data_IF_480782430572
#
_entry.id   IF_480782430572
#
_cell.length_a   1.000
_cell.length_b   1.000
_cell.length_c   1.000
_cell.angle_alpha   90.00
_cell.angle_beta   90.00
_cell.angle_gamma   90.00
#
_symmetry.space_group_name_H-M   'P 1'
#
loop_
_entity.id
_entity.type
_entity.pdbx_description
1 polymer ?
#
# COMPACT_ATOMS: atom_id res chain seq x y z
N UNK A 1 -48.61 -14.03 21.58
CA UNK A 1 -48.97 -14.77 22.49
C UNK A 1 -48.37 -16.47 20.95
N UNK A 2 -48.42 -17.77 21.69
CA UNK A 2 -47.48 -17.83 23.09
C UNK A 2 -46.18 -18.54 22.72
N UNK A 3 -45.50 -19.32 23.12
CA UNK A 3 -45.50 -20.11 24.75
C UNK A 3 -44.29 -20.53 25.02
N UNK A 4 -43.92 -20.41 26.14
CA UNK A 4 -43.55 -21.22 27.65
C UNK A 4 -42.91 -22.85 27.01
N UNK A 5 -42.16 -23.26 26.69
CA UNK A 5 -41.93 -24.64 27.26
C UNK A 5 -41.02 -25.12 27.92
N UNK A 6 -40.98 -25.96 29.21
CA UNK A 6 -40.27 -26.41 29.84
C UNK A 6 -39.24 -27.70 29.57
N UNK A 7 -38.11 -27.64 29.84
CA UNK A 7 -37.68 -29.20 30.02
C UNK A 7 -36.91 -29.03 31.48
N UNK A 8 -37.87 -29.84 31.85
CA UNK A 8 -37.64 -30.29 33.19
C UNK A 8 -36.62 -31.57 33.29
N UNK A 9 -35.84 -30.78 34.00
CA UNK A 9 -34.35 -31.85 34.53
C UNK A 9 -35.02 -32.91 35.70
N UNK A 10 -35.26 -33.79 35.96
CA UNK A 10 -35.74 -34.57 36.74
C UNK A 10 -34.30 -35.12 37.72
N UNK A 11 -34.04 -34.61 39.14
CA UNK A 11 -32.85 -35.49 39.78
C UNK A 11 -33.65 -36.16 40.45
N UNK A 12 -33.01 -37.27 40.53
CA UNK A 12 -32.85 -38.50 41.68
C UNK A 12 -34.38 -39.57 41.70
N UNK A 13 -34.36 -40.44 41.05
CA UNK A 13 -34.76 -41.65 41.71
C UNK A 13 -33.67 -42.74 42.66
N UNK A 14 -34.44 -42.47 44.20
CA UNK A 14 -33.27 -42.91 44.57
C UNK A 14 -33.79 -44.46 44.62
N UNK A 15 -33.21 -45.74 44.21
CA UNK A 15 -34.15 -46.67 44.02
C UNK A 15 -32.85 -48.01 44.50
N UNK A 16 -32.16 -48.17 45.88
CA UNK A 16 -31.65 -48.84 46.41
C UNK A 16 -31.51 -50.35 45.96
N UNK A 17 -30.91 -50.36 44.33
CA UNK A 17 -30.67 -51.98 43.99
C UNK A 17 -29.82 -52.65 45.22
N UNK A 18 -30.56 -53.20 46.04
CA UNK A 18 -29.64 -54.57 46.84
C UNK A 18 -28.78 -54.92 46.13
N UNK A 19 -27.25 -55.24 46.29
CA UNK A 19 -26.40 -55.85 45.65
C UNK A 19 -26.31 -57.19 46.13
N UNK A 20 -26.59 -57.85 45.47
CA UNK A 20 -26.89 -59.89 46.25
C UNK A 20 -25.46 -60.40 46.51
N UNK A 21 -23.96 -59.48 46.00
CA UNK A 21 -23.02 -59.52 46.58
C UNK A 21 -22.21 -59.74 48.27
N UNK A 22 -23.10 -58.91 48.90
CA UNK A 22 -23.56 -59.09 50.22
C UNK A 22 -24.18 -59.98 51.17
N UNK A 23 -24.74 -60.57 50.65
CA UNK A 23 -25.48 -62.20 50.96
C UNK A 23 -24.55 -63.43 50.87
N UNK A 24 -23.80 -63.51 49.48
CA UNK A 24 -22.98 -64.48 49.63
C UNK A 24 -21.51 -64.37 50.55
N UNK A 25 -21.06 -63.11 50.78
CA UNK A 25 -20.26 -63.46 51.59
C UNK A 25 -20.71 -63.81 53.14
N UNK A 26 -22.03 -63.26 53.59
CA UNK A 26 -22.53 -63.92 54.62
C UNK A 26 -22.96 -65.50 55.14
N UNK A 27 -23.32 -65.42 53.21
CA UNK A 27 -23.42 -67.53 53.79
C UNK A 27 -21.95 -68.31 53.58
N UNK A 28 -21.03 -67.88 52.87
CA UNK A 28 -19.92 -68.27 53.01
C UNK A 28 -19.34 -67.98 54.67
N UNK A 29 -19.66 -67.07 55.31
CA UNK A 29 -18.82 -66.94 56.71
C UNK A 29 -20.18 -67.74 57.61
N UNK A 30 -21.42 -68.29 57.08
CA UNK A 30 -21.98 -68.97 57.89
C UNK A 30 -21.63 -70.45 58.00
N UNK A 31 -21.81 -71.11 56.52
CA UNK A 31 -20.96 -72.19 56.33
C UNK A 31 -19.53 -72.59 56.88
N UNK A 32 -18.51 -71.52 56.66
CA UNK A 32 -17.28 -71.82 57.42
C UNK A 32 -17.42 -72.02 59.15
N UNK A 33 -18.34 -70.76 59.15
CA UNK A 33 -18.76 -71.20 61.15
C UNK A 33 -19.19 -72.70 61.39
N UNK A 34 -20.01 -73.37 60.62
CA UNK A 34 -20.17 -74.69 60.93
C UNK A 34 -19.10 -75.74 60.49
N UNK A 35 -17.88 -75.27 59.90
CA UNK A 35 -16.98 -76.00 59.79
C UNK A 35 -15.77 -76.32 60.88
N UNK A 36 -16.20 -75.62 61.86
CA UNK A 36 -14.86 -75.13 62.86
C UNK A 36 -14.50 -75.96 63.89
N UNK A 37 -16.31 -76.66 64.22
CA UNK A 37 -16.04 -77.42 65.59
C UNK A 37 -15.47 -79.53 65.24
N UNK A 38 -14.21 -79.19 65.27
CA UNK A 38 -13.73 -80.81 64.83
C UNK A 38 -13.48 -80.85 66.20
N UNK A 39 -14.29 -81.76 67.62
CA UNK A 39 -13.70 -82.50 68.15
C UNK A 39 -12.42 -83.86 67.55
N UNK A 40 -11.36 -83.82 68.25
CA UNK A 40 -10.98 -85.36 68.05
C UNK A 40 -10.73 -86.41 69.03
N UNK A 41 -11.24 -87.29 68.14
CA UNK A 41 -11.66 -88.99 68.72
C UNK A 41 -12.76 -89.50 69.60
N UNK A 42 -13.78 -89.24 68.33
CA UNK A 42 -14.72 -90.17 68.45
C UNK A 42 -14.40 -91.45 67.14
N UNK A 43 -14.48 -92.61 67.63
CA UNK A 43 -14.50 -93.65 66.26
C UNK A 43 -15.59 -93.24 65.62
N UNK A 44 -15.66 -92.65 64.81
CA UNK A 44 -17.44 -92.75 64.33
C UNK A 44 -17.38 -94.34 63.57
N UNK A 45 -18.48 -94.65 63.27
CA UNK A 45 -19.14 -95.61 62.63
C UNK A 45 -18.82 -95.91 61.10
N UNK A 46 -18.86 -96.77 60.41
CA UNK A 46 -18.59 -96.48 59.49
C UNK A 46 -19.66 -96.40 58.18
N UNK A 47 -20.71 -96.08 58.91
CA UNK A 47 -22.31 -95.43 58.50
C UNK A 47 -22.40 -93.98 58.69
N UNK A 48 -21.38 -93.67 59.98
CA UNK A 48 -21.66 -92.33 59.90
C UNK A 48 -20.78 -91.84 59.38
N UNK A 49 -19.20 -92.35 58.96
CA UNK A 49 -18.44 -91.69 57.49
C UNK A 49 -18.74 -91.57 56.10
N UNK A 50 -19.81 -92.77 56.31
CA UNK A 50 -20.25 -93.15 54.57
C UNK A 50 -21.54 -91.82 54.64
N UNK A 51 -22.55 -91.02 55.34
CA UNK A 51 -23.19 -90.42 55.39
C UNK A 51 -22.21 -89.05 55.36
N UNK A 52 -21.44 -88.84 56.27
CA UNK A 52 -20.43 -87.39 55.99
C UNK A 52 -19.79 -87.59 54.48
N UNK A 53 -19.50 -88.41 54.18
CA UNK A 53 -18.91 -88.12 52.90
C UNK A 53 -20.48 -88.06 51.70
N UNK A 54 -21.34 -88.80 51.74
CA UNK A 54 -22.60 -88.39 50.88
C UNK A 54 -23.28 -86.78 51.34
N UNK A 55 -22.93 -86.63 52.28
CA UNK A 55 -23.55 -84.85 52.74
C UNK A 55 -22.19 -83.91 52.25
N UNK A 56 -20.86 -83.92 52.41
CA UNK A 56 -20.29 -83.37 51.44
C UNK A 56 -19.89 -83.68 49.68
N UNK A 57 -20.45 -84.62 49.52
CA UNK A 57 -20.52 -84.66 48.21
C UNK A 57 -21.58 -83.82 47.15
N UNK A 58 -23.16 -84.09 48.37
CA UNK A 58 -24.21 -83.18 48.14
C UNK A 58 -23.97 -81.64 48.11
N UNK A 59 -23.31 -81.21 49.53
CA UNK A 59 -22.64 -79.88 49.34
C UNK A 59 -21.70 -79.59 48.50
N UNK A 60 -20.54 -80.45 47.63
CA UNK A 60 -19.78 -79.84 46.67
C UNK A 60 -20.58 -79.61 45.48
N UNK A 61 -21.86 -80.40 44.86
CA UNK A 61 -22.21 -80.67 43.99
C UNK A 61 -23.30 -79.48 43.96
N UNK A 62 -24.12 -78.45 45.15
CA UNK A 62 -24.77 -77.33 45.42
C UNK A 62 -23.79 -76.38 44.98
N UNK A 63 -22.84 -76.53 45.48
CA UNK A 63 -21.75 -75.30 45.28
C UNK A 63 -21.20 -74.74 44.52
N UNK A 64 -20.71 -76.04 43.45
CA UNK A 64 -20.32 -75.92 42.21
C UNK A 64 -22.04 -75.79 41.17
N UNK A 65 -22.93 -75.76 41.36
CA UNK A 65 -24.37 -75.72 40.81
C UNK A 65 -24.06 -73.25 40.90
N UNK A 66 -23.74 -73.27 42.50
CA UNK A 66 -23.76 -71.97 42.99
C UNK A 66 -22.64 -71.17 42.36
N UNK A 67 -21.33 -71.52 42.11
CA UNK A 67 -20.33 -71.01 41.32
C UNK A 67 -20.69 -70.87 39.72
N UNK A 68 -21.58 -72.12 39.12
CA UNK A 68 -21.91 -71.93 37.95
C UNK A 68 -22.74 -70.48 38.05
N UNK A 69 -23.68 -70.50 38.22
CA UNK A 69 -24.70 -69.39 38.53
C UNK A 69 -23.96 -68.14 38.39
N UNK A 70 -23.37 -68.38 39.14
CA UNK A 70 -22.15 -66.94 39.63
C UNK A 70 -21.39 -66.61 38.71
N UNK A 71 -20.89 -67.49 37.96
CA UNK A 71 -19.94 -67.41 36.87
C UNK A 71 -20.74 -66.78 35.52
N UNK A 72 -21.80 -67.80 35.19
CA UNK A 72 -22.94 -67.27 33.64
C UNK A 72 -23.07 -65.72 34.35
N UNK A 73 -23.66 -65.05 35.65
CA UNK A 73 -23.55 -63.77 36.06
C UNK A 73 -22.74 -62.27 36.01
N UNK A 74 -21.62 -63.26 35.77
CA UNK A 74 -20.58 -62.03 36.11
C UNK A 74 -20.01 -61.73 34.30
N UNK A 75 -20.81 -62.79 33.77
CA UNK A 75 -20.33 -63.24 32.43
C UNK A 75 -20.97 -61.97 31.66
N UNK A 76 -22.61 -62.45 32.34
CA UNK A 76 -23.43 -61.48 31.40
C UNK A 76 -23.26 -59.67 31.89
N UNK A 77 -22.61 -59.40 33.06
CA UNK A 77 -22.63 -58.65 33.41
C UNK A 77 -21.32 -57.76 32.33
N UNK A 78 -20.61 -58.50 32.68
CA UNK A 78 -19.18 -58.09 31.97
C UNK A 78 -19.71 -57.91 30.61
N UNK A 79 -20.75 -58.40 30.21
CA UNK A 79 -20.85 -58.24 28.34
C UNK A 79 -21.77 -56.80 28.35
N UNK A 80 -22.62 -56.85 29.31
CA UNK A 80 -23.29 -55.40 29.59
C UNK A 80 -22.62 -54.26 29.72
N UNK A 81 -21.31 -54.66 30.48
CA UNK A 81 -20.29 -53.41 30.51
C UNK A 81 -19.86 -53.13 29.15
N UNK A 82 -19.49 -54.26 28.38
CA UNK A 82 -19.50 -53.79 26.72
C UNK A 82 -19.64 -53.36 25.94
N UNK A 83 -21.29 -53.73 26.08
CA UNK A 83 -22.02 -52.85 25.01
C UNK A 83 -22.32 -51.29 25.75
N UNK A 84 -22.25 -51.31 27.28
CA UNK A 84 -22.46 -49.67 27.50
C UNK A 84 -20.96 -49.01 27.13
N UNK A 85 -20.15 -49.13 27.26
CA UNK A 85 -18.95 -48.92 26.83
C UNK A 85 -18.84 -48.48 25.50
N UNK A 86 -19.32 -48.90 24.25
CA UNK A 86 -19.40 -49.11 23.16
C UNK A 86 -20.16 -48.22 22.92
N UNK A 87 -21.19 -48.44 23.46
CA UNK A 87 -22.25 -47.18 23.16
C UNK A 87 -22.06 -45.56 23.71
N UNK A 88 -20.77 -45.87 25.04
CA UNK A 88 -20.33 -44.31 25.42
C UNK A 88 -19.46 -43.96 24.40
N UNK A 89 -18.40 -44.30 23.94
CA UNK A 89 -17.36 -44.21 22.82
C UNK A 89 -18.34 -43.91 21.36
N UNK A 90 -19.45 -44.26 20.54
CA UNK A 90 -20.00 -44.15 19.44
C UNK A 90 -20.82 -42.54 20.10
N UNK A 91 -21.50 -42.56 21.17
CA UNK A 91 -21.95 -41.53 21.32
C UNK A 91 -21.07 -40.01 21.20
N UNK A 92 -19.81 -40.00 22.17
CA UNK A 92 -18.96 -39.24 21.97
C UNK A 92 -18.20 -38.71 20.73
N UNK A 93 -18.01 -40.10 19.78
CA UNK A 93 -17.51 -40.21 18.49
C UNK A 93 -18.71 -38.81 17.36
N UNK A 94 -19.97 -39.70 17.91
CA UNK A 94 -20.98 -38.81 16.95
C UNK A 94 -21.27 -37.63 17.43
N UNK A 95 -21.21 -37.48 18.26
CA UNK A 95 -21.42 -35.57 19.70
C UNK A 95 -20.03 -35.29 18.57
N UNK A 96 -19.10 -35.13 18.57
CA UNK A 96 -17.75 -35.15 18.33
C UNK A 96 -18.20 -34.62 16.73
N UNK A 97 -18.26 -35.30 15.89
CA UNK A 97 -18.63 -35.48 14.20
C UNK A 97 -19.83 -34.06 14.08
N UNK A 98 -20.76 -34.53 15.16
CA UNK A 98 -22.06 -33.67 15.28
C UNK A 98 -21.93 -31.56 14.95
N UNK A 99 -20.96 -31.79 15.85
CA UNK A 99 -20.54 -30.78 16.30
C UNK A 99 -19.80 -29.73 15.47
N UNK A 100 -18.54 -30.75 14.38
CA UNK A 100 -17.77 -30.23 13.60
C UNK A 100 -18.25 -30.38 12.71
N UNK A 101 -19.40 -31.04 11.86
CA UNK A 101 -20.03 -30.27 10.78
C UNK A 101 -21.09 -29.09 10.87
N UNK A 102 -21.75 -28.87 12.06
CA UNK A 102 -22.34 -27.37 12.65
C UNK A 102 -21.27 -26.46 12.06
N UNK A 103 -19.95 -26.63 12.98
CA UNK A 103 -18.85 -25.37 12.29
C UNK A 103 -18.65 -25.49 11.40
N UNK A 104 -19.09 -26.22 10.18
CA UNK A 104 -18.02 -26.29 9.10
C UNK A 104 -19.02 -25.47 8.23
N UNK A 105 -20.45 -25.56 8.66
CA UNK A 105 -21.74 -25.20 7.67
C UNK A 105 -21.95 -23.51 8.39
N UNK A 106 -21.66 -23.54 9.87
CA UNK A 106 -21.25 -21.97 10.14
C UNK A 106 -20.46 -21.03 9.58
N UNK A 107 -18.97 -21.61 9.37
CA UNK A 107 -18.51 -21.02 8.36
C UNK A 107 -18.26 -21.03 6.87
N UNK A 108 -19.39 -21.99 6.25
CA UNK A 108 -19.23 -21.56 4.92
C UNK A 108 -20.46 -21.10 4.44
N UNK A 109 -21.46 -20.71 5.82
CA UNK A 109 -22.26 -19.57 5.66
C UNK A 109 -21.37 -18.08 5.57
N UNK A 110 -20.89 -18.27 6.99
CA UNK A 110 -20.09 -17.03 6.78
C UNK A 110 -19.16 -16.60 5.54
N UNK A 111 -18.44 -17.89 4.72
CA UNK A 111 -18.03 -17.65 3.66
C UNK A 111 -18.81 -17.14 2.64
N UNK A 112 -19.99 -17.39 2.69
CA UNK A 112 -20.99 -17.21 1.61
C UNK A 112 -21.39 -15.57 1.46
N UNK A 113 -21.63 -15.14 2.74
CA UNK A 113 -21.76 -13.65 3.18
C UNK A 113 -21.33 -12.49 2.58
N UNK A 114 -19.47 -13.41 2.80
CA UNK A 114 -18.25 -12.52 2.16
C UNK A 114 -17.90 -12.03 0.99
N UNK A 115 -18.29 -13.52 0.19
CA UNK A 115 -18.38 -13.61 -1.15
C UNK A 115 -19.42 -13.04 -1.47
N UNK A 116 -20.65 -12.85 -1.32
CA UNK A 116 -21.73 -11.95 -1.72
C UNK A 116 -21.40 -10.38 -1.65
N UNK A 117 -20.77 -10.05 -0.43
CA UNK A 117 -20.45 -8.59 -0.04
C UNK A 117 -19.64 -8.41 -1.06
N UNK A 118 -18.60 -8.97 -1.31
CA UNK A 118 -17.40 -8.63 -2.32
C UNK A 118 -18.09 -8.91 -3.68
N UNK A 119 -19.05 -9.38 -3.68
CA UNK A 119 -19.25 -9.50 -5.48
C UNK A 119 -20.75 -7.82 -5.70
N UNK A 120 -21.17 -7.86 -4.37
CA UNK A 120 -21.49 -6.52 -4.87
C UNK A 120 -20.69 -5.10 -4.57
N UNK A 121 -19.51 -5.36 -3.76
CA UNK A 121 -18.38 -4.20 -4.12
C UNK A 121 -17.97 -4.04 -5.38
N UNK A 122 -17.71 -5.13 -5.93
CA UNK A 122 -16.68 -5.80 -7.33
C UNK A 122 -18.06 -4.83 -8.06
N UNK A 123 -19.24 -5.17 -8.32
CA UNK A 123 -20.25 -4.35 -9.05
C UNK A 123 -20.60 -3.22 -9.28
N UNK A 124 -20.15 -2.58 -8.00
CA UNK A 124 -20.51 -1.43 -7.70
C UNK A 124 -18.98 -0.47 -7.90
N UNK A 125 -18.02 -1.05 -7.83
CA UNK A 125 -17.14 -0.41 -8.52
C UNK A 125 -16.68 -0.27 -9.99
N UNK A 126 -17.07 -1.88 -10.21
CA UNK A 126 -17.38 -1.72 -12.26
C UNK A 126 -18.04 -0.40 -12.59
N UNK A 127 -19.63 -0.19 -12.00
CA UNK A 127 -20.29 0.68 -12.41
C UNK A 127 -19.78 2.20 -12.26
N UNK A 128 -18.94 2.24 -10.59
CA UNK A 128 -18.33 3.45 -10.85
C UNK A 128 -16.76 3.87 -12.03
N UNK A 129 -16.42 2.88 -11.63
CA UNK A 129 -15.22 2.65 -13.61
C UNK A 129 -15.67 3.42 -14.79
N UNK A 130 -17.44 2.45 -14.87
CA UNK A 130 -17.62 2.75 -16.44
C UNK A 130 -18.16 4.35 -16.04
N UNK A 131 -18.87 4.90 -15.29
CA UNK A 131 -19.37 5.68 -15.17
C UNK A 131 -18.06 7.21 -15.24
N UNK A 132 -16.77 6.67 -14.50
CA UNK A 132 -16.34 7.83 -14.59
C UNK A 132 -15.08 7.72 -16.33
N UNK A 133 -15.23 6.69 -16.55
CA UNK A 133 -14.48 6.21 -18.15
C UNK A 133 -15.52 7.21 -18.68
N UNK A 134 -16.69 7.28 -18.58
CA UNK A 134 -17.50 7.88 -20.07
C UNK A 134 -17.19 9.16 -19.50
N UNK A 135 -17.68 9.82 -17.93
CA UNK A 135 -16.94 11.46 -18.07
C UNK A 135 -15.95 12.36 -18.68
N UNK A 136 -14.89 11.23 -18.39
CA UNK A 136 -13.44 11.31 -18.98
C UNK A 136 -13.51 11.47 -20.87
N UNK A 137 -13.94 10.51 -21.52
CA UNK A 137 -14.53 10.33 -23.00
C UNK A 137 -14.95 11.88 -23.36
N UNK A 138 -16.07 11.96 -22.49
CA UNK A 138 -17.03 13.07 -22.82
C UNK A 138 -16.12 14.28 -23.02
N UNK A 139 -15.07 14.67 -21.35
CA UNK A 139 -14.59 15.65 -21.79
C UNK A 139 -13.13 15.88 -22.16
N UNK A 140 -12.83 14.78 -22.93
CA UNK A 140 -11.60 14.37 -23.79
C UNK A 140 -12.41 15.06 -25.20
N UNK A 141 -13.49 14.38 -25.82
CA UNK A 141 -14.24 14.66 -26.94
C UNK A 141 -14.50 16.32 -27.02
N UNK A 142 -15.07 16.84 -25.70
CA UNK A 142 -15.26 18.11 -25.51
C UNK A 142 -14.00 19.05 -26.05
N UNK A 143 -12.96 18.95 -25.43
CA UNK A 143 -11.76 19.49 -25.46
C UNK A 143 -11.27 19.15 -26.84
N UNK A 144 -10.87 18.20 -27.26
CA UNK A 144 -10.90 17.74 -28.89
C UNK A 144 -11.64 18.87 -29.87
N UNK A 145 -12.72 19.06 -29.50
CA UNK A 145 -13.95 19.75 -30.29
C UNK A 145 -13.44 21.26 -30.07
N UNK A 146 -13.20 21.54 -29.13
CA UNK A 146 -12.82 23.06 -28.98
C UNK A 146 -11.55 23.26 -29.01
N UNK A 147 -10.36 22.37 -29.46
CA UNK A 147 -9.07 22.87 -30.27
C UNK A 147 -9.24 22.86 -31.50
N UNK A 148 -10.04 21.83 -32.29
CA UNK A 148 -10.36 22.31 -33.62
C UNK A 148 -10.81 23.16 -33.70
N UNK A 149 -11.93 23.90 -33.32
CA UNK A 149 -12.48 25.08 -33.49
C UNK A 149 -11.02 26.26 -33.35
N UNK A 150 -10.37 26.52 -32.38
CA UNK A 150 -9.09 27.01 -32.28
C UNK A 150 -8.31 26.88 -33.14
N UNK A 151 -8.35 25.85 -33.74
CA UNK A 151 -7.16 25.68 -34.73
C UNK A 151 -7.55 26.35 -36.13
N UNK A 152 -9.50 25.81 -36.56
CA UNK A 152 -9.37 26.60 -37.58
C UNK A 152 -9.49 28.11 -37.28
N UNK A 153 -10.24 28.41 -36.50
CA UNK A 153 -9.90 30.06 -36.32
C UNK A 153 -8.46 30.40 -36.55
N UNK A 154 -7.76 29.86 -35.66
CA UNK A 154 -6.59 30.41 -35.88
C UNK A 154 -5.94 30.45 -37.24
N UNK A 155 -6.25 29.61 -38.46
CA UNK A 155 -6.14 29.27 -39.53
C UNK A 155 -6.14 30.32 -40.61
N UNK A 156 -7.53 30.56 -39.62
CA UNK A 156 -8.33 31.74 -40.51
C UNK A 156 -7.75 33.09 -40.51
N UNK A 157 -7.43 33.62 -39.25
CA UNK A 157 -6.94 34.59 -38.97
C UNK A 157 -5.31 34.84 -39.17
N UNK A 158 -4.23 33.65 -39.56
CA UNK A 158 -3.00 33.69 -40.19
C UNK A 158 -3.79 34.22 -41.47
N UNK A 159 -4.59 33.10 -42.25
CA UNK A 159 -4.75 33.31 -43.75
C UNK A 159 -5.29 35.32 -43.77
N UNK A 160 -5.43 36.02 -42.87
CA UNK A 160 -6.25 37.52 -42.70
C UNK A 160 -5.00 38.30 -42.85
N UNK A 161 -4.29 37.52 -41.85
CA UNK A 161 -2.63 38.75 -41.56
C UNK A 161 -1.82 37.90 -42.89
N UNK A 162 -1.77 37.19 -43.69
CA UNK A 162 -0.81 37.24 -44.91
C UNK A 162 -1.62 38.12 -45.76
N UNK A 163 -2.95 38.36 -46.25
CA UNK A 163 -3.62 38.84 -46.97
C UNK A 163 -3.55 40.59 -47.00
N UNK A 164 -3.44 41.06 -45.28
CA UNK A 164 -3.30 42.17 -45.00
C UNK A 164 -2.10 42.55 -45.22
N UNK A 165 -1.38 41.56 -44.85
CA UNK A 165 0.27 42.28 -45.52
C UNK A 165 0.81 42.14 -46.81
N UNK A 166 0.19 41.46 -47.73
CA UNK A 166 0.31 41.44 -48.81
C UNK A 166 -0.40 43.19 -49.15
N UNK A 167 -1.81 43.32 -49.15
CA UNK A 167 -2.46 44.65 -49.69
C UNK A 167 -1.39 45.92 -49.06
N UNK A 168 -0.63 45.64 -47.64
CA UNK A 168 -0.20 46.73 -47.08
C UNK A 168 1.05 46.80 -48.06
N UNK A 169 1.74 45.63 -48.12
CA UNK A 169 3.13 45.97 -49.31
C UNK A 169 2.57 46.21 -50.89
N UNK A 170 1.49 45.99 -51.30
CA UNK A 170 1.20 46.36 -52.36
C UNK A 170 0.86 47.96 -52.47
N UNK A 171 0.37 48.69 -51.53
CA UNK A 171 -0.26 50.32 -51.12
C UNK A 171 1.27 50.80 -50.95
N UNK A 172 2.23 50.00 -50.08
CA UNK A 172 3.71 50.86 -49.86
C UNK A 172 4.52 50.73 -51.43
N UNK A 173 4.38 49.98 -52.25
CA UNK A 173 4.65 50.05 -53.41
C UNK A 173 4.09 51.42 -54.50
N UNK A 174 3.21 50.87 -54.37
CA UNK A 174 1.94 52.44 -55.08
C UNK A 174 2.32 53.81 -54.60
N UNK A 175 2.64 53.95 -53.36
CA UNK A 175 3.03 54.90 -52.74
C UNK A 175 4.51 55.38 -53.12
N UNK A 176 5.34 54.53 -53.21
CA UNK A 176 6.74 54.50 -53.90
C UNK A 176 6.85 55.02 -55.07
N UNK A 177 6.32 54.68 -55.84
CA UNK A 177 5.94 54.89 -57.15
C UNK A 177 5.35 56.39 -57.63
N UNK A 178 4.50 56.71 -56.75
CA UNK A 178 3.97 58.05 -56.99
C UNK A 178 4.60 59.00 -56.35
N UNK A 179 5.46 59.30 -55.19
CA UNK A 179 6.55 59.42 -54.92
C UNK A 179 7.87 59.70 -55.75
N UNK A 180 8.22 59.13 -56.58
CA UNK A 180 8.64 58.76 -57.79
C UNK A 180 8.49 59.31 -58.88
N UNK A 181 7.37 59.91 -59.03
CA UNK A 181 6.86 60.85 -59.89
C UNK A 181 6.93 62.48 -59.54
N UNK A 182 7.00 62.17 -58.30
CA UNK A 182 7.21 63.99 -57.60
C UNK A 182 8.37 64.86 -58.29
N UNK A 183 8.48 65.61 -57.90
CA UNK A 183 9.89 66.99 -58.29
C UNK A 183 10.61 66.55 -56.75
N UNK A 184 12.24 67.07 -56.66
CA UNK A 184 12.88 66.70 -55.46
C UNK A 184 12.31 67.73 -54.20
N UNK A 185 11.82 68.40 -54.54
CA UNK A 185 11.39 69.39 -53.79
C UNK A 185 10.29 69.25 -52.82
N UNK A 186 9.41 68.09 -53.13
CA UNK A 186 8.32 67.98 -52.86
C UNK A 186 8.36 66.53 -52.31
N UNK A 187 9.34 66.12 -52.63
CA UNK A 187 9.95 64.18 -51.99
C UNK A 187 10.21 64.74 -50.77
N UNK A 188 11.30 65.68 -50.72
CA UNK A 188 12.00 66.09 -49.18
C UNK A 188 11.09 66.55 -47.98
N UNK A 189 9.65 67.87 -48.81
CA UNK A 189 8.94 67.66 -48.65
C UNK A 189 8.31 66.98 -47.36
N UNK A 190 8.16 65.99 -48.26
CA UNK A 190 7.25 64.74 -47.93
C UNK A 190 7.77 63.90 -46.82
N UNK A 191 9.22 63.69 -47.12
CA UNK A 191 10.20 63.04 -46.07
C UNK A 191 10.22 63.90 -45.20
N UNK A 192 10.43 64.88 -44.86
CA UNK A 192 10.75 65.58 -43.88
C UNK A 192 8.41 65.80 -42.66
N UNK A 193 7.67 64.93 -43.47
CA UNK A 193 6.36 64.84 -42.78
C UNK A 193 6.06 63.28 -42.12
N UNK A 194 7.02 62.66 -42.52
CA UNK A 194 7.26 60.90 -41.75
C UNK A 194 7.66 60.49 -40.82
N UNK A 195 7.16 60.27 -40.00
CA UNK A 195 6.94 60.15 -38.14
C UNK A 195 8.08 58.82 -38.32
N UNK A 196 9.41 59.51 -37.91
CA UNK A 196 10.25 58.13 -37.17
C UNK A 196 9.65 56.92 -36.36
N UNK A 197 10.07 55.65 -36.54
CA UNK A 197 10.35 54.65 -36.36
C UNK A 197 11.21 54.49 -35.63
N UNK A 198 10.78 53.68 -34.31
CA UNK A 198 11.81 53.15 -33.27
C UNK A 198 11.56 51.81 -32.88
N UNK A 199 12.28 50.63 -32.69
CA UNK A 199 11.83 49.39 -32.02
C UNK A 199 11.75 49.39 -30.36
N UNK A 200 12.15 50.46 -29.57
CA UNK A 200 11.75 50.79 -28.43
C UNK A 200 10.45 51.13 -28.04
N UNK A 201 9.58 50.75 -28.87
CA UNK A 201 8.04 51.59 -28.98
C UNK A 201 7.04 50.88 -28.51
N UNK A 202 7.14 49.45 -28.47
CA UNK A 202 5.93 49.02 -27.84
C UNK A 202 5.19 48.95 -26.74
N UNK A 203 6.18 49.30 -25.44
CA UNK A 203 5.72 49.42 -24.24
C UNK A 203 5.10 50.88 -24.57
N UNK A 204 5.69 51.88 -25.26
CA UNK A 204 5.31 53.36 -25.09
C UNK A 204 4.05 52.92 -26.17
N UNK A 205 3.84 52.17 -27.05
CA UNK A 205 2.58 52.52 -27.81
C UNK A 205 1.50 52.14 -27.16
N UNK A 206 1.50 51.03 -26.56
CA UNK A 206 0.72 50.69 -25.51
C UNK A 206 0.34 52.04 -24.42
N UNK A 207 1.08 52.87 -24.08
CA UNK A 207 0.63 53.93 -23.18
C UNK A 207 0.61 55.31 -24.22
N UNK A 208 0.97 55.44 -25.39
CA UNK A 208 0.36 56.12 -26.14
C UNK A 208 -0.79 55.85 -26.60
N UNK A 209 -1.30 54.72 -26.70
CA UNK A 209 -2.93 53.97 -27.18
C UNK A 209 -3.41 54.75 -26.22
N UNK A 210 -3.04 54.31 -24.95
CA UNK A 210 -4.26 54.86 -23.54
C UNK A 210 -4.01 56.66 -23.53
N UNK A 211 -2.70 56.96 -23.97
CA UNK A 211 -3.08 58.56 -23.83
C UNK A 211 -3.89 58.88 -25.03
N UNK A 212 -3.88 58.19 -26.07
CA UNK A 212 -4.94 59.05 -26.86
C UNK A 212 -6.27 58.39 -27.24
N UNK A 213 -6.71 57.39 -26.46
CA UNK A 213 -8.33 56.97 -26.13
C UNK A 213 -9.08 57.93 -25.59
N UNK A 214 -8.50 58.49 -24.89
CA UNK A 214 -9.47 60.00 -24.27
C UNK A 214 -10.19 61.12 -25.29
N UNK A 215 -11.64 61.44 -25.15
CA UNK A 215 -12.00 62.25 -26.08
C UNK A 215 -12.63 63.55 -24.97
N UNK A 216 -11.57 63.93 -24.22
CA UNK A 216 -11.60 65.18 -23.73
C UNK A 216 -11.42 65.87 -24.32
N UNK A 217 -12.09 67.37 -24.71
CA UNK A 217 -11.83 68.64 -25.37
C UNK A 217 -10.87 69.65 -24.78
N UNK A 218 -10.56 70.27 -25.87
CA UNK A 218 -9.55 72.04 -25.22
C UNK A 218 -8.23 71.37 -24.81
N UNK A 219 -7.76 70.17 -24.42
CA UNK A 219 -6.59 70.11 -24.00
C UNK A 219 -5.17 69.81 -25.03
N UNK A 220 -4.09 70.87 -25.43
CA UNK A 220 -3.48 70.47 -26.56
C UNK A 220 -2.47 69.47 -26.05
N UNK A 221 -2.25 69.21 -25.10
CA UNK A 221 -1.77 68.32 -23.99
C UNK A 221 -2.60 66.72 -24.01
N UNK A 222 -2.05 66.04 -23.40
CA UNK A 222 -2.63 64.60 -22.61
C UNK A 222 -3.32 65.21 -21.66
N UNK A 223 -4.84 64.95 -21.90
CA UNK A 223 -5.77 64.81 -20.44
C UNK A 223 -5.29 64.21 -19.61
N UNK A 224 -5.94 64.97 -17.90
CA UNK A 224 -5.43 64.51 -16.71
C UNK A 224 -5.84 62.95 -17.01
N UNK A 225 -6.84 62.22 -17.42
CA UNK A 225 -7.43 61.11 -16.89
C UNK A 225 -6.71 60.40 -18.26
N UNK A 226 -6.51 60.97 -19.41
CA UNK A 226 -5.83 59.79 -20.08
C UNK A 226 -4.36 59.70 -19.26
N UNK A 227 -3.25 60.47 -18.61
CA UNK A 227 -1.98 59.90 -18.02
C UNK A 227 -2.49 59.37 -17.00
N UNK A 228 -3.46 59.43 -15.99
CA UNK A 228 -4.13 58.88 -14.85
C UNK A 228 -4.60 57.44 -15.32
N UNK A 229 -5.24 57.18 -16.35
CA UNK A 229 -5.45 55.79 -16.99
C UNK A 229 -4.09 54.95 -17.55
N UNK A 230 -3.05 56.24 -18.11
CA UNK A 230 -1.54 55.32 -18.99
C UNK A 230 -1.29 54.74 -17.56
N UNK A 231 -0.83 55.63 -16.62
CA UNK A 231 -0.21 55.77 -15.15
C UNK A 231 -0.61 53.97 -14.84
N UNK A 232 -1.86 54.24 -13.96
CA UNK A 232 -2.90 52.49 -13.64
C UNK A 232 -2.44 51.58 -14.34
N UNK A 233 -2.52 51.80 -16.09
CA UNK A 233 -2.64 50.88 -17.13
C UNK A 233 -1.29 50.31 -16.69
N UNK A 234 0.02 50.98 -16.91
CA UNK A 234 1.60 50.82 -16.21
C UNK A 234 1.45 50.27 -14.76
N UNK A 235 1.02 50.57 -13.44
CA UNK A 235 1.06 49.89 -12.36
C UNK A 235 0.39 48.36 -12.87
N UNK A 236 -0.92 48.15 -13.50
CA UNK A 236 -1.21 46.91 -13.40
C UNK A 236 -0.59 45.74 -14.12
N UNK A 237 0.51 46.71 -15.60
CA UNK A 237 1.43 45.57 -15.90
C UNK A 237 2.53 45.11 -15.06
N UNK A 238 2.97 45.91 -14.35
CA UNK A 238 3.93 45.76 -13.17
C UNK A 238 3.46 44.80 -12.02
N UNK A 239 2.19 44.71 -11.63
CA UNK A 239 1.69 43.91 -10.75
C UNK A 239 1.37 42.56 -11.23
N UNK A 240 1.14 42.25 -12.36
CA UNK A 240 0.88 41.55 -13.06
C UNK A 240 2.15 40.70 -13.17
N UNK A 241 3.34 41.22 -13.81
CA UNK A 241 4.79 40.87 -13.70
C UNK A 241 5.32 40.29 -12.24
N UNK A 242 4.97 41.33 -11.42
CA UNK A 242 5.01 40.40 -10.36
C UNK A 242 4.59 39.23 -9.39
N UNK A 243 2.83 38.88 -9.94
CA UNK A 243 2.04 37.86 -10.09
C UNK A 243 2.58 37.11 -10.43
N UNK A 244 2.78 36.72 -11.72
CA UNK A 244 3.54 36.33 -12.38
C UNK A 244 5.05 35.36 -11.56
N UNK A 245 5.50 36.26 -11.74
CA UNK A 245 6.94 35.42 -10.91
C UNK A 245 7.03 35.12 -9.77
N UNK A 246 5.80 35.44 -8.80
CA UNK A 246 5.03 34.62 -7.20
C UNK A 246 4.24 33.53 -7.86
N UNK A 247 3.97 33.57 -8.52
CA UNK A 247 3.05 31.90 -9.23
C UNK A 247 4.54 31.15 -9.60
N UNK A 248 5.37 31.44 -10.39
CA UNK A 248 6.12 30.64 -10.95
C UNK A 248 7.26 30.31 -9.42
N UNK A 249 7.54 31.44 -8.25
CA UNK A 249 8.13 30.97 -7.25
C UNK A 249 7.05 29.50 -6.35
N UNK A 250 5.83 30.15 -6.26
CA UNK A 250 5.16 29.18 -5.50
C UNK A 250 5.17 27.57 -6.30
N UNK A 251 5.24 27.41 -7.62
CA UNK A 251 5.48 26.59 -8.34
C UNK A 251 6.74 25.39 -8.03
N UNK A 252 8.21 26.38 -8.19
CA UNK A 252 8.89 25.93 -7.51
C UNK A 252 9.53 25.29 -6.35
N UNK A 253 8.49 25.85 -5.06
CA UNK A 253 8.48 25.48 -4.01
C UNK A 253 7.46 24.17 -3.34
N UNK A 254 6.04 23.93 -4.78
CA UNK A 254 5.92 23.27 -4.48
C UNK A 254 6.50 21.96 -5.50
N UNK A 255 6.74 21.91 -6.30
CA UNK A 255 7.54 20.76 -6.99
C UNK A 255 8.60 20.32 -5.42
N UNK A 256 9.55 21.40 -4.90
CA UNK A 256 10.18 21.16 -4.05
C UNK A 256 9.65 20.19 -2.74
N UNK A 257 8.29 20.76 -2.26
CA UNK A 257 7.57 20.30 -0.67
C UNK A 257 7.36 18.68 -1.89
N UNK A 258 7.14 18.47 -2.50
CA UNK A 258 6.39 17.06 -2.98
C UNK A 258 7.79 16.25 -3.40
N UNK A 259 8.84 16.52 -4.18
CA UNK A 259 10.19 16.17 -3.90
C UNK A 259 10.15 15.74 -2.58
N UNK A 260 10.68 16.32 -1.28
CA UNK A 260 10.73 16.03 0.06
C UNK A 260 9.71 15.29 0.68
N UNK A 261 8.46 15.00 0.29
CA UNK A 261 7.42 13.92 0.69
C UNK A 261 7.76 12.77 -0.01
N UNK A 262 7.99 12.68 -0.99
CA UNK A 262 8.34 11.47 -1.57
C UNK A 262 9.62 10.64 -1.45
N UNK A 263 10.66 11.67 -1.10
CA UNK A 263 12.04 10.97 -0.23
C UNK A 263 11.15 10.02 1.08
N UNK A 264 10.93 11.02 2.00
CA UNK A 264 10.17 10.85 3.41
C UNK A 264 9.57 9.55 3.26
N UNK A 265 8.42 8.93 2.28
CA UNK A 265 7.78 8.14 1.99
C UNK A 265 8.58 7.11 1.73
N UNK A 266 9.58 7.18 0.85
CA UNK A 266 10.56 6.27 0.16
C UNK A 266 11.70 5.43 1.67
N UNK A 267 11.78 6.10 2.27
CA UNK A 267 12.56 6.19 3.77
C UNK A 267 11.67 5.59 4.29
N UNK A 268 10.59 6.00 4.97
CA UNK A 268 9.44 4.99 5.86
C UNK A 268 9.07 3.62 5.33
N UNK A 269 9.15 3.40 4.01
CA UNK A 269 8.80 2.16 3.30
C UNK A 269 10.32 1.66 3.77
N UNK A 270 11.23 1.64 3.26
CA UNK A 270 12.31 1.15 3.28
C UNK A 270 12.72 0.46 5.15
N UNK A 271 12.11 1.57 5.81
CA UNK A 271 12.67 1.22 7.17
C UNK A 271 11.78 0.72 7.69
N UNK A 272 10.02 0.37 7.20
CA UNK A 272 9.32 -0.88 7.38
C UNK A 272 9.44 -1.91 6.78
N UNK A 273 9.73 -1.75 6.00
CA UNK A 273 10.78 -3.62 5.39
C UNK A 273 11.08 -3.92 5.96
N UNK A 274 12.82 -2.97 6.46
CA UNK A 274 13.64 -3.83 7.06
C UNK A 274 13.57 -4.44 8.79
N UNK A 275 12.56 -3.40 9.05
CA UNK A 275 12.13 -3.95 10.11
C UNK A 275 10.84 -5.20 10.15
N UNK A 276 10.49 -5.06 9.52
CA UNK A 276 9.59 -6.78 8.84
C UNK A 276 10.42 -7.89 8.80
N UNK A 277 11.58 -7.44 7.60
CA UNK A 277 12.81 -8.36 7.95
C UNK A 277 13.61 -9.11 8.80
N UNK A 278 13.62 -7.97 9.89
CA UNK A 278 14.38 -8.34 11.05
C UNK A 278 13.73 -8.92 11.70
N UNK A 279 12.20 -8.99 11.87
CA UNK A 279 11.02 -9.34 12.27
C UNK A 279 11.17 -11.07 12.33
N UNK A 280 11.17 -11.08 10.85
CA UNK A 280 10.98 -12.49 9.81
C UNK A 280 12.73 -12.99 10.39
N UNK A 281 13.75 -12.49 10.13
CA UNK A 281 14.79 -13.21 10.64
C UNK A 281 14.53 -13.55 12.35
N UNK A 282 14.15 -12.87 13.42
CA UNK A 282 14.54 -12.83 14.81
C UNK A 282 12.85 -14.18 15.11
N UNK A 283 11.47 -14.67 14.16
CA UNK A 283 11.33 -15.40 13.88
C UNK A 283 11.71 -16.73 13.96
N UNK A 284 12.11 -16.72 12.90
CA UNK A 284 13.04 -18.06 12.00
C UNK A 284 14.74 -18.11 13.34
N UNK A 285 14.77 -17.13 14.12
CA UNK A 285 15.68 -17.51 15.27
C UNK A 285 14.83 -17.90 16.38
N UNK A 286 13.62 -17.58 16.30
CA UNK A 286 13.11 -18.40 17.66
C UNK A 286 12.77 -19.77 17.36
N UNK A 287 12.55 -20.13 16.48
CA UNK A 287 12.09 -21.44 15.78
C UNK A 287 13.18 -22.50 16.01
N UNK A 288 14.27 -21.94 15.89
CA UNK A 288 15.34 -22.68 16.49
C UNK A 288 15.90 -23.09 17.69
N UNK A 289 15.31 -22.22 18.91
CA UNK A 289 15.44 -22.59 19.90
C UNK A 289 14.31 -22.92 20.79
N UNK A 290 13.39 -23.68 20.14
CA UNK A 290 12.06 -24.25 20.24
C UNK A 290 12.63 -25.73 20.68
N UNK A 291 13.88 -26.17 20.88
CA UNK A 291 14.14 -27.42 21.85
C UNK A 291 14.97 -26.88 23.18
N UNK A 292 14.60 -27.23 23.98
CA UNK A 292 15.14 -26.88 25.46
C UNK A 292 14.74 -25.47 26.08
N UNK A 293 13.87 -26.24 27.56
CA UNK A 293 14.05 -25.51 28.55
C UNK A 293 14.08 -23.94 28.77
N UNK A 294 13.15 -23.50 29.61
CA UNK A 294 13.03 -22.61 30.24
C UNK A 294 13.57 -21.80 31.06
N UNK A 295 14.03 -20.56 31.19
CA UNK A 295 14.12 -19.30 31.50
C UNK A 295 14.53 -17.97 31.38
N UNK A 296 13.69 -17.40 31.65
CA UNK A 296 14.15 -15.90 31.38
C UNK A 296 15.47 -15.00 32.27
N UNK A 297 16.26 -14.36 31.26
CA UNK A 297 16.69 -13.08 32.40
C UNK A 297 17.84 -12.20 31.57
N UNK A 298 17.45 -10.97 31.37
CA UNK A 298 17.90 -9.37 31.50
C UNK A 298 18.46 -8.90 29.93
N UNK A 299 17.77 -7.98 29.38
CA UNK A 299 18.25 -6.40 28.66
C UNK A 299 18.81 -5.96 29.63
N UNK A 300 20.39 -6.34 29.72
CA UNK A 300 21.39 -5.30 30.11
C UNK A 300 22.88 -6.19 29.77
N UNK A 301 23.41 -5.80 28.96
CA UNK A 301 24.84 -5.74 27.82
C UNK A 301 25.17 -5.62 26.75
N UNK A 302 24.78 -4.39 26.61
CA UNK A 302 25.26 -3.68 25.50
C UNK A 302 26.21 -2.72 25.68
N UNK A 303 27.67 -3.42 25.54
CA UNK A 303 29.27 -3.05 25.06
C UNK A 303 30.38 -3.51 26.39
N UNK A 304 31.16 -4.24 25.65
CA UNK A 304 32.57 -4.73 26.05
C UNK A 304 33.19 -3.74 25.25
N UNK A 305 33.99 -3.07 26.26
CA UNK A 305 35.68 -3.02 26.17
C UNK A 305 36.73 -3.36 26.30
N UNK A 306 37.11 -3.67 24.72
CA UNK A 306 38.92 -3.74 25.00
C UNK A 306 38.65 -5.18 25.19
N UNK A 307 38.85 -6.18 24.19
CA UNK A 307 39.54 -7.25 24.02
C UNK A 307 39.94 -7.70 22.69
N UNK A 308 41.43 -7.98 22.18
CA UNK A 308 41.53 -8.23 21.12
C UNK A 308 40.49 -9.48 20.97
N UNK A 309 39.70 -9.67 19.83
CA UNK A 309 39.05 -10.66 19.37
C UNK A 309 39.05 -10.55 17.52
N UNK A 310 39.56 -11.63 17.32
CA UNK A 310 39.61 -11.74 15.72
C UNK A 310 37.68 -11.33 15.23
N UNK A 311 37.64 -10.24 14.57
CA UNK A 311 36.65 -9.99 14.16
C UNK A 311 36.01 -11.26 13.25
N UNK A 312 34.55 -11.34 14.32
CA UNK A 312 33.72 -12.40 13.96
C UNK A 312 33.15 -11.98 12.44
N UNK A 313 33.10 -12.54 11.48
CA UNK A 313 32.39 -12.21 10.63
C UNK A 313 31.11 -11.43 10.14
N UNK A 314 30.49 -12.10 11.01
CA UNK A 314 29.50 -11.42 11.69
C UNK A 314 29.20 -10.09 12.04
N UNK A 315 30.33 -9.84 13.05
CA UNK A 315 30.37 -8.24 13.37
C UNK A 315 30.90 -7.57 12.26
N UNK A 316 31.82 -7.84 11.21
CA UNK A 316 32.74 -7.23 9.98
C UNK A 316 31.24 -7.05 9.23
N UNK A 317 30.12 -8.06 9.06
CA UNK A 317 28.92 -7.30 7.46
C UNK A 317 28.40 -7.15 8.71
N UNK A 318 28.11 -6.47 9.96
CA UNK A 318 27.37 -6.05 10.37
C UNK A 318 27.86 -4.12 10.81
N UNK A 319 29.24 -4.06 10.62
CA UNK A 319 29.98 -2.99 9.83
C UNK A 319 29.70 -2.36 8.88
N UNK A 320 29.93 -3.36 7.94
CA UNK A 320 29.30 -2.88 6.47
C UNK A 320 28.29 -2.34 5.85
N UNK A 321 27.29 -2.84 6.71
CA UNK A 321 25.57 -2.92 6.37
C UNK A 321 25.46 -1.57 7.14
N UNK A 322 26.29 -1.16 8.79
CA UNK A 322 25.84 0.43 8.79
C UNK A 322 27.01 1.28 7.94
N UNK A 323 28.08 1.00 7.40
CA UNK A 323 28.99 2.08 6.49
C UNK A 323 28.27 2.24 4.92
N UNK A 324 27.31 1.11 5.08
CA UNK A 324 26.41 1.26 3.95
C UNK A 324 25.34 2.27 3.84
N UNK A 325 24.71 2.00 5.21
CA UNK A 325 23.81 2.84 5.63
C UNK A 325 24.22 4.54 5.63
N UNK A 326 25.74 4.80 6.07
CA UNK A 326 26.29 5.81 6.53
C UNK A 326 26.29 6.39 5.05
N UNK A 327 27.01 5.77 4.15
CA UNK A 327 27.59 5.92 2.98
C UNK A 327 26.25 5.87 1.47
N UNK A 328 24.92 6.62 1.67
CA UNK A 328 23.88 6.48 0.86
C UNK A 328 24.14 6.61 -0.19
N UNK A 329 24.91 6.31 -1.08
CA UNK A 329 25.42 6.13 -2.62
C UNK A 329 24.07 6.66 -3.48
N UNK A 330 23.14 6.43 -2.68
CA UNK A 330 21.50 6.70 -3.64
C UNK A 330 21.15 8.25 -3.39
N UNK A 331 21.32 8.65 -1.82
CA UNK A 331 21.04 9.78 -1.61
C UNK A 331 22.09 11.24 -1.94
N UNK A 332 23.30 10.40 -2.55
CA UNK A 332 24.12 11.29 -3.43
C UNK A 332 24.10 11.35 -4.80
N UNK A 333 23.52 10.48 -5.42
CA UNK A 333 23.18 9.93 -7.27
C UNK A 333 21.93 10.78 -7.43
N UNK A 334 20.51 11.24 -5.86
CA UNK A 334 19.46 11.90 -6.08
C UNK A 334 19.77 13.62 -5.68
N UNK A 335 20.84 13.58 -5.51
CA UNK A 335 21.18 15.00 -5.42
C UNK A 335 21.75 15.54 -6.34
N UNK A 336 22.78 14.43 -6.86
CA UNK A 336 23.08 14.55 -8.49
C UNK A 336 22.01 14.32 -9.49
N UNK A 337 21.04 13.98 -9.46
CA UNK A 337 20.10 14.24 -10.53
C UNK A 337 19.15 15.27 -10.05
N UNK A 338 19.26 15.37 -9.01
CA UNK A 338 18.47 16.65 -8.45
C UNK A 338 19.01 17.82 -9.22
N UNK A 339 20.66 18.40 -9.36
CA UNK A 339 21.19 18.97 -9.96
C UNK A 339 21.19 19.43 -11.58
N UNK A 340 20.79 18.10 -12.09
CA UNK A 340 20.75 17.92 -13.28
C UNK A 340 20.06 18.64 -13.95
N UNK A 341 18.60 18.22 -13.45
CA UNK A 341 17.25 18.52 -13.78
C UNK A 341 17.27 20.31 -13.12
N UNK A 342 17.77 20.61 -12.11
CA UNK A 342 17.40 22.01 -11.86
C UNK A 342 18.47 22.72 -13.13
N UNK A 343 19.69 22.16 -13.44
CA UNK A 343 20.47 22.94 -14.84
C UNK A 343 19.70 22.74 -15.70
N UNK A 344 19.04 21.23 -16.30
CA UNK A 344 18.53 20.96 -17.28
C UNK A 344 17.42 22.36 -17.92
N UNK A 345 16.65 22.28 -16.48
CA UNK A 345 15.15 23.29 -16.74
C UNK A 345 15.74 24.85 -16.52
N UNK A 346 16.82 25.52 -15.94
CA UNK A 346 17.05 26.59 -16.05
C UNK A 346 18.08 26.79 -17.54
N UNK A 347 18.79 26.18 -18.35
CA UNK A 347 19.29 25.91 -19.56
C UNK A 347 18.38 25.86 -20.41
N UNK A 348 16.96 25.45 -20.36
CA UNK A 348 16.00 25.48 -21.08
C UNK A 348 15.13 26.82 -21.05
N UNK A 349 15.38 27.32 -19.36
CA UNK A 349 14.48 28.87 -19.32
C UNK A 349 15.54 29.99 -20.03
N UNK A 350 16.58 29.90 -19.94
CA UNK A 350 17.56 30.75 -20.78
C UNK A 350 17.54 30.43 -22.35
N UNK A 351 17.39 29.36 -22.73
CA UNK A 351 17.79 28.88 -24.50
C UNK A 351 15.56 29.31 -24.88
N UNK A 352 15.09 29.40 -24.40
CA UNK A 352 13.49 30.16 -24.08
C UNK A 352 13.90 31.78 -24.29
N UNK A 353 14.46 32.61 -22.98
CA UNK A 353 14.66 33.85 -23.15
C UNK A 353 15.60 33.97 -24.57
N UNK A 354 16.54 33.19 -24.95
CA UNK A 354 16.86 33.90 -26.18
C UNK A 354 16.75 33.58 -27.60
N UNK A 355 15.77 32.10 -27.44
CA UNK A 355 14.78 32.51 -28.78
C UNK A 355 13.82 33.36 -28.62
N UNK A 356 13.66 34.29 -27.66
CA UNK A 356 12.46 35.69 -27.85
C UNK A 356 13.32 36.44 -28.48
N UNK A 357 14.38 36.58 -27.71
CA UNK A 357 15.86 37.65 -28.31
C UNK A 357 15.89 37.31 -29.70
N UNK A 358 16.43 36.31 -30.12
CA UNK A 358 16.93 35.69 -31.67
C UNK A 358 15.65 36.08 -32.52
N UNK A 359 14.78 36.85 -32.64
CA UNK A 359 13.46 36.77 -33.66
C UNK A 359 13.75 37.55 -34.93
N UNK A 360 15.71 37.99 -35.08
CA UNK A 360 16.33 38.61 -36.22
C UNK A 360 17.09 37.28 -36.47
N UNK A 361 16.82 36.70 -37.61
CA UNK A 361 17.85 36.13 -39.23
C UNK A 361 18.74 34.96 -38.29
N UNK A 362 18.08 33.31 -39.01
CA UNK A 362 20.00 31.94 -38.83
C UNK A 362 20.49 32.44 -39.41
N UNK A 363 21.91 33.47 -38.93
CA UNK A 363 23.55 32.68 -39.15
C UNK A 363 24.38 33.14 -38.21
N UNK A 364 24.35 32.32 -37.26
CA UNK A 364 25.53 32.61 -36.43
C UNK A 364 26.07 31.13 -35.48
N UNK A 365 27.42 31.11 -36.25
CA UNK A 365 28.37 30.11 -35.83
C UNK A 365 28.16 30.04 -33.75
N UNK A 366 28.15 30.44 -33.22
CA UNK A 366 27.72 30.81 -31.75
C UNK A 366 26.98 29.30 -31.18
N UNK A 367 25.83 29.15 -31.64
CA UNK A 367 24.84 28.31 -31.62
C UNK A 367 25.19 26.99 -31.61
N UNK A 368 26.05 26.74 -33.03
CA UNK A 368 27.17 25.64 -32.24
C UNK A 368 27.88 25.07 -31.57
N UNK A 369 28.77 26.25 -31.14
CA UNK A 369 29.61 26.16 -29.78
C UNK A 369 28.65 25.64 -28.73
N UNK A 370 28.23 26.22 -28.79
CA UNK A 370 27.01 26.34 -27.45
C UNK A 370 26.16 24.57 -27.23
N UNK A 371 25.99 24.04 -28.25
CA UNK A 371 25.42 22.91 -28.44
C UNK A 371 26.56 21.68 -28.28
N UNK A 372 27.97 22.07 -29.01
CA UNK A 372 28.89 21.50 -28.74
C UNK A 372 29.61 20.77 -27.45
N UNK A 373 29.48 22.44 -26.34
CA UNK A 373 30.03 22.25 -24.69
C UNK A 373 28.69 21.71 -24.57
N UNK A 374 27.77 21.66 -24.21
CA UNK A 374 26.18 21.26 -23.49
C UNK A 374 26.48 19.47 -24.20
N UNK A 375 27.10 19.07 -25.38
CA UNK A 375 27.25 17.76 -25.19
C UNK A 375 28.50 16.99 -24.93
N UNK A 376 29.13 17.98 -24.98
CA UNK A 376 30.81 17.39 -24.40
C UNK A 376 30.93 17.74 -23.18
N UNK A 377 30.04 18.19 -22.36
CA UNK A 377 30.03 18.10 -20.89
C UNK A 377 28.90 17.48 -20.79
N UNK A 378 27.38 16.88 -21.09
CA UNK A 378 27.32 15.74 -20.83
C UNK A 378 27.75 14.33 -21.09
N UNK A 379 28.57 14.38 -22.25
CA UNK A 379 29.38 13.37 -22.47
C UNK A 379 30.44 13.27 -21.46
N UNK A 380 31.24 14.16 -20.72
CA UNK A 380 32.04 14.29 -19.99
C UNK A 380 31.63 13.38 -18.68
N UNK A 381 30.17 14.00 -18.32
CA UNK A 381 29.30 12.93 -16.93
C UNK A 381 28.69 11.70 -17.10
N UNK A 382 28.78 11.19 -18.37
CA UNK A 382 28.43 10.25 -18.75
C UNK A 382 29.60 9.21 -18.94
N UNK A 383 30.86 10.07 -19.77
CA UNK A 383 32.20 8.81 -19.20
C UNK A 383 32.61 8.64 -18.20
N UNK A 384 32.31 9.51 -17.14
CA UNK A 384 33.15 9.49 -15.51
C UNK A 384 32.11 8.98 -15.02
N UNK A 385 30.90 8.16 -15.26
CA UNK A 385 29.87 7.55 -14.99
C UNK A 385 30.19 5.84 -14.70
N UNK A 386 31.04 6.30 -16.34
CA UNK A 386 31.52 4.33 -17.01
C UNK A 386 32.86 4.38 -16.36
N UNK A 387 34.03 5.03 -15.80
CA UNK A 387 35.33 5.34 -15.42
C UNK A 387 35.17 4.80 -13.86
N UNK A 388 34.24 5.43 -13.30
CA UNK A 388 33.67 5.45 -11.96
C UNK A 388 33.22 4.11 -11.18
N UNK A 389 32.25 3.39 -12.35
CA UNK A 389 31.83 1.53 -12.25
C UNK A 389 33.13 0.91 -12.54
N UNK A 390 33.92 1.29 -13.27
CA UNK A 390 35.14 0.55 -13.44
C UNK A 390 36.57 0.35 -12.64
N UNK A 391 36.47 1.33 -11.69
CA UNK A 391 37.68 1.58 -10.61
C UNK A 391 37.55 0.73 -9.45
N UNK A 392 36.09 -0.13 -9.11
CA UNK A 392 35.90 -1.00 -8.06
C UNK A 392 36.11 -2.09 -8.49
N UNK A 393 36.57 -2.48 -9.77
CA UNK A 393 36.62 -4.56 -9.81
C UNK A 393 37.71 -4.48 -9.97
N UNK A 394 38.80 -4.35 -9.09
CA UNK A 394 40.29 -5.24 -8.67
C UNK A 394 40.63 -5.13 -7.28
N UNK A 395 40.75 -6.35 -6.84
CA UNK A 395 40.53 -7.04 -5.95
C UNK A 395 41.21 -6.07 -5.06
#
# INVERSE_FOLDING_TARGET
>A
MPGAERRRCGSQTGEAARTPGLLIAETQQKAFRKLSHFDPLVELSKEELKDRLKEATELIDVLGCELEVAHRYFEGKYEALRILQGKAILDKATSHTKSILQKSEEKAKALEKEVNSLQWELSFNQIQMKRSQQSWEQKYNRILNENKTLTDTLEGNESQIQQLRAENSALSQQCMELLSMLDVKEQRAYQGTKPQFSPERDASVLELAVLGACRCHGVAEACPCSRTAAASRKQLIQLQQELDAQCSRREEALMVADAFRIAFEQQLRKRSEHFLLLAEANTMKLHHYKGEGKSAVSISRLLPSSLEVKMSDDLLETLYRLLDLLNDKEEALAHQRKVSIMLAHSAEKLQMKLHLDSHCQPSDPSCKLILIILIYEIHCCCVLQEKNLHCSYFP
#
